data_IF_458811071149
#
_entry.id   IF_458811071149
#
_cell.length_a   1.000
_cell.length_b   1.000
_cell.length_c   1.000
_cell.angle_alpha   90.00
_cell.angle_beta   90.00
_cell.angle_gamma   90.00
#
_symmetry.space_group_name_H-M   'P 1'
#
loop_
_entity.id
_entity.type
_entity.pdbx_description
1 polymer ?
#
# COMPACT_ATOMS: atom_id res chain seq x y z
N UNK A 1 -14.66 25.01 33.19
CA UNK A 1 -14.24 23.65 34.14
C UNK A 1 -12.65 23.04 33.70
N UNK A 2 -12.27 23.25 34.65
CA UNK A 2 -10.53 23.43 34.50
C UNK A 2 -10.31 22.42 35.17
N UNK A 3 -9.12 21.01 33.79
CA UNK A 3 -8.72 20.06 34.28
C UNK A 3 -7.26 20.57 34.42
N UNK A 4 -6.18 19.63 35.54
CA UNK A 4 -5.15 20.47 36.06
C UNK A 4 -4.51 19.13 36.00
N UNK A 5 -3.12 19.28 35.27
CA UNK A 5 -1.91 18.52 34.76
C UNK A 5 -1.57 18.07 36.31
N UNK A 6 -0.66 16.80 36.64
CA UNK A 6 -0.01 16.71 37.37
C UNK A 6 1.11 16.38 36.51
N UNK A 7 2.15 16.79 36.73
CA UNK A 7 4.00 17.06 36.79
C UNK A 7 3.99 16.05 37.65
N UNK A 8 4.91 14.88 37.89
CA UNK A 8 5.81 14.14 38.86
C UNK A 8 7.50 14.10 38.25
N UNK A 9 8.50 14.47 39.00
CA UNK A 9 9.31 14.69 38.97
C UNK A 9 10.00 13.47 40.36
N UNK A 10 11.25 12.96 39.42
CA UNK A 10 11.41 12.03 40.84
C UNK A 10 12.86 11.63 39.92
N UNK A 11 14.17 12.51 40.47
CA UNK A 11 15.35 12.26 40.00
C UNK A 11 16.11 11.52 41.44
N UNK A 12 16.93 10.70 40.92
CA UNK A 12 18.11 10.17 41.44
C UNK A 12 19.39 9.92 41.63
N UNK A 13 20.24 10.64 41.62
CA UNK A 13 21.93 11.20 41.19
C UNK A 13 22.37 9.63 41.55
N UNK A 14 23.39 9.12 41.28
CA UNK A 14 24.60 8.51 41.67
C UNK A 14 25.62 8.26 40.61
N UNK A 15 26.89 8.59 41.61
CA UNK A 15 27.90 8.99 40.41
C UNK A 15 28.94 7.66 40.71
N UNK A 16 29.41 7.40 40.03
CA UNK A 16 30.60 6.24 40.32
C UNK A 16 31.40 6.25 38.92
N UNK A 17 32.70 6.70 38.60
CA UNK A 17 33.37 6.55 37.57
C UNK A 17 34.15 5.63 37.35
N UNK A 18 33.98 4.85 36.32
CA UNK A 18 35.84 3.98 35.90
C UNK A 18 35.96 3.74 34.32
N UNK A 19 37.03 4.47 33.64
CA UNK A 19 37.46 4.06 32.51
C UNK A 19 37.96 3.06 32.17
N UNK A 20 37.71 1.96 31.06
CA UNK A 20 38.19 1.37 30.60
C UNK A 20 38.08 0.96 29.02
N UNK A 21 39.18 1.28 28.36
CA UNK A 21 38.96 1.61 26.24
C UNK A 21 39.01 0.20 26.08
N UNK A 22 38.50 -0.91 25.35
CA UNK A 22 38.60 -1.74 24.70
C UNK A 22 37.57 -1.94 22.87
N UNK A 23 38.60 -1.59 22.00
CA UNK A 23 38.82 -2.39 20.86
C UNK A 23 37.42 -2.49 20.54
N UNK A 24 37.15 -2.29 18.81
CA UNK A 24 36.50 -2.18 18.28
C UNK A 24 37.22 -3.55 17.17
N UNK A 25 36.52 -4.70 17.23
CA UNK A 25 36.41 -5.44 16.46
C UNK A 25 35.24 -5.60 15.52
N UNK A 26 35.18 -5.13 14.08
CA UNK A 26 34.53 -5.87 13.13
C UNK A 26 34.37 -7.18 13.41
N UNK A 27 32.84 -7.99 13.50
CA UNK A 27 32.16 -8.81 12.86
C UNK A 27 31.06 -9.09 12.32
N UNK A 28 31.42 -9.18 11.00
CA UNK A 28 30.18 -10.12 10.07
C UNK A 28 29.02 -9.65 10.61
N UNK A 29 28.04 -9.05 9.22
CA UNK A 29 26.98 -9.81 8.94
C UNK A 29 26.39 -11.28 8.79
N UNK A 30 25.64 -11.31 9.95
CA UNK A 30 24.97 -12.49 9.78
C UNK A 30 23.38 -11.88 9.08
N UNK A 31 23.15 -12.15 7.92
CA UNK A 31 22.12 -12.24 7.24
C UNK A 31 21.33 -13.64 8.01
N UNK A 32 20.66 -13.63 9.05
CA UNK A 32 20.04 -14.46 9.31
C UNK A 32 18.42 -14.69 8.56
N UNK A 33 19.28 -15.50 7.72
CA UNK A 33 17.35 -16.58 6.66
C UNK A 33 16.52 -16.96 7.47
N UNK A 34 15.58 -16.30 7.28
CA UNK A 34 14.05 -16.65 8.39
C UNK A 34 14.18 -18.10 7.17
N UNK A 35 14.62 -19.25 7.85
CA UNK A 35 13.71 -20.45 7.38
C UNK A 35 12.88 -20.39 7.67
N UNK A 36 11.61 -21.17 7.01
CA UNK A 36 10.51 -21.32 6.82
C UNK A 36 10.61 -22.32 7.96
N UNK A 37 9.20 -22.12 9.06
CA UNK A 37 9.34 -23.85 10.32
C UNK A 37 8.53 -24.81 9.33
N UNK A 38 9.39 -25.92 9.23
CA UNK A 38 8.95 -27.21 8.66
C UNK A 38 8.52 -27.89 9.95
N UNK A 39 6.74 -28.08 10.34
CA UNK A 39 6.56 -28.62 11.36
C UNK A 39 6.93 -30.07 11.28
N UNK A 40 7.75 -30.64 11.98
CA UNK A 40 7.82 -32.53 12.42
C UNK A 40 7.83 -33.16 11.07
N UNK A 41 6.48 -33.43 10.59
CA UNK A 41 6.29 -34.17 9.25
C UNK A 41 6.66 -33.34 8.00
N UNK A 42 7.21 -32.55 7.78
CA UNK A 42 8.13 -31.94 6.44
C UNK A 42 7.07 -30.95 5.94
N UNK A 43 5.94 -31.10 6.08
CA UNK A 43 5.05 -30.21 5.40
C UNK A 43 5.14 -28.69 5.72
N UNK A 44 5.44 -28.19 4.60
CA UNK A 44 5.72 -26.50 4.42
C UNK A 44 4.57 -25.84 4.43
N UNK A 45 4.33 -25.12 5.52
CA UNK A 45 3.06 -24.58 5.65
C UNK A 45 3.65 -23.19 5.56
N UNK A 46 3.15 -22.07 4.84
CA UNK A 46 3.89 -20.65 4.65
C UNK A 46 1.89 -19.87 4.99
N UNK A 47 2.28 -18.64 6.07
CA UNK A 47 1.45 -17.55 6.83
C UNK A 47 0.94 -16.83 5.87
N UNK A 48 -0.33 -15.96 5.52
CA UNK A 48 -0.66 -15.26 4.08
C UNK A 48 -1.48 -14.54 5.10
N UNK A 49 -1.09 -12.86 4.96
CA UNK A 49 -2.05 -12.07 5.58
C UNK A 49 -2.74 -11.47 4.70
N UNK A 50 -4.06 -11.32 4.38
CA UNK A 50 -5.07 -10.32 3.07
C UNK A 50 -5.60 -9.90 3.86
N UNK A 51 -7.47 -9.66 3.31
CA UNK A 51 -8.44 -8.66 3.17
C UNK A 51 -9.45 -8.98 2.73
N UNK A 52 -9.24 -9.17 1.43
CA UNK A 52 -11.07 -9.52 0.49
C UNK A 52 -11.27 -11.29 0.15
N UNK A 53 -12.20 -11.31 0.98
CA UNK A 53 -12.28 -12.90 0.78
C UNK A 53 -13.09 -13.14 -1.27
N UNK A 54 -13.02 -11.87 -1.54
CA UNK A 54 -13.91 -12.57 -2.84
C UNK A 54 -12.54 -12.37 -4.13
N UNK A 55 -11.67 -11.72 -3.66
CA UNK A 55 -11.05 -11.36 -4.33
C UNK A 55 -9.26 -11.64 -3.93
N UNK A 56 -8.23 -11.40 -3.04
CA UNK A 56 -7.22 -12.14 -2.60
C UNK A 56 -7.22 -13.23 -2.15
N UNK A 57 -8.31 -13.45 -0.93
CA UNK A 57 -8.54 -14.89 -0.28
C UNK A 57 -8.33 -15.78 -1.38
N UNK A 58 -9.12 -15.22 -2.06
CA UNK A 58 -10.03 -16.85 -3.28
C UNK A 58 -8.91 -16.59 -4.23
N UNK A 59 -7.99 -15.53 -4.70
CA UNK A 59 -6.85 -15.68 -5.26
C UNK A 59 -5.48 -16.90 -5.12
N UNK A 60 -5.44 -16.58 -3.65
CA UNK A 60 -3.94 -17.37 -2.80
C UNK A 60 -4.34 -18.89 -2.54
N UNK A 61 -5.92 -18.81 -2.57
CA UNK A 61 -6.46 -20.36 -2.55
C UNK A 61 -6.46 -21.36 -3.84
N UNK A 62 -6.31 -20.31 -5.07
CA UNK A 62 -5.68 -21.32 -6.02
C UNK A 62 -5.15 -21.21 -6.58
N UNK A 63 -3.85 -20.25 -6.33
CA UNK A 63 -2.88 -20.65 -6.41
C UNK A 63 -2.26 -21.71 -5.23
N UNK A 64 -2.24 -21.70 -4.43
CA UNK A 64 -2.01 -23.08 -3.48
C UNK A 64 -2.77 -24.30 -3.91
N UNK A 65 -3.80 -24.43 -4.88
CA UNK A 65 -4.00 -25.73 -5.74
C UNK A 65 -3.52 -25.90 -6.84
N UNK A 66 -2.94 -24.95 -7.21
CA UNK A 66 -2.09 -25.29 -8.60
C UNK A 66 -0.65 -25.60 -7.76
N UNK A 67 -0.05 -25.18 -6.99
CA UNK A 67 1.00 -25.10 -6.19
C UNK A 67 1.27 -27.02 -6.07
N UNK A 68 -0.17 -26.73 -5.17
CA UNK A 68 -0.27 -28.80 -5.19
C UNK A 68 -0.05 -29.55 -5.33
N UNK A 69 -0.26 -29.77 -7.08
CA UNK A 69 -0.03 -30.70 -8.02
C UNK A 69 1.58 -31.23 -7.89
N UNK A 70 2.33 -30.13 -7.64
CA UNK A 70 3.37 -30.50 -8.04
C UNK A 70 4.39 -31.17 -6.62
N UNK A 71 3.54 -29.99 -5.33
CA UNK A 71 4.18 -30.39 -4.23
C UNK A 71 2.86 -30.36 -2.94
N UNK A 72 2.42 -31.80 -2.97
CA UNK A 72 0.62 -32.21 -2.46
C UNK A 72 1.28 -31.90 -0.90
N UNK A 73 2.06 -31.64 -0.30
CA UNK A 73 1.74 -31.45 0.72
C UNK A 73 2.28 -30.09 1.65
N UNK A 74 2.21 -29.00 0.41
CA UNK A 74 2.08 -27.63 0.85
C UNK A 74 0.88 -27.39 1.29
N UNK A 75 0.72 -26.19 2.04
CA UNK A 75 -0.06 -25.30 3.15
C UNK A 75 0.14 -24.00 2.84
N UNK A 76 -1.10 -23.50 2.54
CA UNK A 76 -0.88 -21.67 2.86
C UNK A 76 -2.15 -21.64 4.18
N UNK A 77 -1.55 -20.83 5.18
CA UNK A 77 -2.66 -20.79 6.69
C UNK A 77 -3.11 -19.20 5.78
N UNK A 78 -3.97 -19.23 5.10
CA UNK A 78 -4.74 -17.53 5.15
C UNK A 78 -5.39 -16.77 5.95
N UNK A 79 -4.94 -16.00 6.60
CA UNK A 79 -4.94 -14.84 7.70
C UNK A 79 -6.13 -13.79 7.01
N UNK A 80 -7.50 -13.50 7.69
CA UNK A 80 -8.27 -12.86 6.72
C UNK A 80 -7.72 -11.35 7.73
N UNK A 81 -7.28 -10.39 7.74
CA UNK A 81 -7.00 -9.30 8.27
C UNK A 81 -7.16 -7.64 7.45
N UNK A 82 -8.28 -6.74 8.07
CA UNK A 82 -8.13 -5.78 7.71
C UNK A 82 -7.26 -4.85 7.12
N UNK A 83 -7.02 -4.15 5.97
CA UNK A 83 -5.36 -3.88 5.35
C UNK A 83 -5.02 -2.67 6.37
N UNK A 84 -5.23 -1.62 7.12
CA UNK A 84 -5.23 -0.92 7.96
C UNK A 84 -4.61 -1.92 8.98
N UNK A 85 -5.45 -2.52 9.55
CA UNK A 85 -4.17 -3.54 10.41
C UNK A 85 -3.39 -4.08 10.30
N UNK A 86 -3.14 -4.60 8.82
CA UNK A 86 -1.83 -5.41 8.56
C UNK A 86 -0.79 -3.98 8.80
N UNK A 87 -1.29 -3.13 7.71
CA UNK A 87 0.36 -2.03 7.92
C UNK A 87 0.46 -1.84 9.40
N UNK A 88 -0.57 -1.57 10.49
CA UNK A 88 -0.04 -1.37 12.26
C UNK A 88 0.49 -2.84 12.43
N UNK A 89 0.26 -3.82 11.93
CA UNK A 89 1.25 -4.69 12.83
C UNK A 89 2.87 -4.99 12.27
N UNK A 90 2.79 -4.27 10.66
CA UNK A 90 4.23 -4.60 9.77
C UNK A 90 4.89 -3.29 10.67
N UNK A 91 4.40 -2.18 11.08
CA UNK A 91 4.78 -0.82 11.30
C UNK A 91 5.25 -1.32 13.36
N UNK A 92 5.02 -1.85 13.70
CA UNK A 92 4.65 -2.42 15.04
C UNK A 92 5.92 -3.64 15.40
N UNK A 93 5.75 -4.41 14.72
CA UNK A 93 7.09 -5.24 14.67
C UNK A 93 8.18 -4.90 14.19
N UNK A 94 8.31 -3.98 12.59
CA UNK A 94 9.67 -3.12 12.63
C UNK A 94 10.17 -1.93 13.75
N UNK A 95 9.35 -1.74 14.07
CA UNK A 95 9.73 -1.02 15.43
C UNK A 95 10.01 -1.53 16.81
N UNK A 96 9.73 -2.58 17.19
CA UNK A 96 10.16 -3.07 18.09
C UNK A 96 11.23 -4.03 18.14
N UNK A 97 11.25 -4.51 16.49
CA UNK A 97 12.17 -5.25 16.19
C UNK A 97 12.57 -6.61 16.31
N UNK A 98 10.58 -7.28 16.98
CA UNK A 98 10.33 -8.32 16.81
C UNK A 98 9.43 -8.63 15.55
N UNK A 99 10.06 -9.39 14.66
CA UNK A 99 9.59 -10.08 13.55
C UNK A 99 9.09 -11.23 13.59
N UNK A 100 8.69 -12.40 14.61
CA UNK A 100 8.16 -13.49 14.86
C UNK A 100 6.94 -13.44 14.74
N UNK A 101 5.91 -12.20 14.87
CA UNK A 101 4.90 -12.37 14.51
C UNK A 101 4.37 -12.19 13.64
N UNK A 102 4.98 -11.38 11.96
CA UNK A 102 5.12 -11.12 11.03
C UNK A 102 4.62 -12.69 10.03
N UNK A 103 3.91 -13.17 9.11
CA UNK A 103 3.10 -13.73 8.32
C UNK A 103 4.87 -14.13 7.46
N UNK A 104 4.59 -15.23 6.72
CA UNK A 104 5.71 -15.42 5.41
C UNK A 104 5.19 -14.35 4.33
N UNK A 105 4.57 -14.35 3.75
CA UNK A 105 3.84 -13.22 2.94
C UNK A 105 2.45 -12.30 3.36
N UNK A 106 2.75 -11.39 2.90
CA UNK A 106 1.66 -10.62 3.49
C UNK A 106 1.78 -9.86 1.61
N UNK A 107 0.17 -9.14 1.44
CA UNK A 107 -0.39 -8.39 0.51
C UNK A 107 -0.55 -6.77 1.08
N UNK A 108 0.35 -6.00 0.25
CA UNK A 108 0.22 -4.49 0.64
C UNK A 108 -0.12 -3.48 -0.46
N UNK A 109 -0.88 -2.55 -0.73
CA UNK A 109 -1.29 -1.90 -1.77
C UNK A 109 0.13 -1.12 -1.80
N UNK A 110 -0.27 -1.05 -3.11
CA UNK A 110 1.50 -0.02 -3.90
C UNK A 110 1.59 0.98 -3.83
N UNK A 111 0.66 2.20 -3.42
CA UNK A 111 0.96 3.26 -2.84
C UNK A 111 1.53 2.89 -1.41
N UNK A 112 1.64 2.06 -0.55
CA UNK A 112 2.26 1.85 0.45
C UNK A 112 3.79 1.53 0.68
N UNK A 113 3.67 1.12 -0.26
CA UNK A 113 5.36 0.14 -0.38
C UNK A 113 6.57 1.03 -0.21
N UNK A 114 6.39 2.22 -1.02
CA UNK A 114 7.71 2.78 -1.09
C UNK A 114 7.95 3.45 0.38
N UNK A 115 6.65 4.62 0.99
CA UNK A 115 6.77 4.93 2.26
C UNK A 115 7.66 3.47 3.61
N UNK A 116 7.20 2.23 2.90
CA UNK A 116 7.28 1.17 4.30
C UNK A 116 8.67 0.57 3.69
N UNK A 117 9.21 0.60 2.84
CA UNK A 117 10.49 0.40 2.23
C UNK A 117 11.66 1.08 3.16
N UNK A 118 11.36 2.60 2.74
CA UNK A 118 11.98 3.69 2.73
C UNK A 118 12.31 3.82 4.94
N UNK A 119 11.34 3.56 5.60
CA UNK A 119 11.06 3.49 7.29
C UNK A 119 11.49 2.08 7.60
N UNK A 120 11.02 1.41 7.11
CA UNK A 120 11.05 -0.17 7.64
C UNK A 120 11.78 -1.32 6.71
N UNK A 121 13.27 -1.05 6.01
CA UNK A 121 13.42 -2.52 5.28
C UNK A 121 13.04 -3.05 5.78
N UNK A 122 13.65 -3.60 7.26
CA UNK A 122 13.93 -4.91 7.83
C UNK A 122 12.35 -6.05 7.82
N UNK A 123 11.51 -5.65 7.17
CA UNK A 123 10.12 -6.35 6.84
C UNK A 123 10.01 -6.79 5.83
N UNK A 124 10.75 -6.46 4.27
CA UNK A 124 10.89 -7.06 2.92
C UNK A 124 11.87 -7.97 2.94
N UNK A 125 11.95 -9.26 2.31
CA UNK A 125 13.01 -9.78 1.94
C UNK A 125 13.23 -9.00 -0.01
N UNK A 126 14.35 -9.33 -0.20
CA UNK A 126 14.69 -9.13 -1.86
C UNK A 126 14.88 -10.08 -2.62
N UNK A 127 14.05 -9.55 -3.74
CA UNK A 127 13.39 -10.92 -4.85
C UNK A 127 14.38 -10.79 -5.99
N UNK A 128 15.30 -9.80 -6.09
CA UNK A 128 15.65 -9.62 -7.32
C UNK A 128 16.29 -10.88 -8.29
N UNK A 129 17.00 -12.00 -7.22
CA UNK A 129 17.78 -12.67 -7.44
C UNK A 129 17.05 -14.55 -7.03
N UNK A 130 16.00 -14.20 -7.09
CA UNK A 130 15.27 -15.17 -6.83
C UNK A 130 14.82 -16.04 -7.34
N UNK A 131 14.99 -15.90 -8.68
CA UNK A 131 14.68 -16.98 -9.30
C UNK A 131 13.38 -16.53 -10.58
N UNK A 132 12.34 -15.96 -9.75
CA UNK A 132 11.50 -15.05 -10.45
C UNK A 132 11.47 -14.47 -11.71
N UNK A 133 10.95 -14.95 -12.74
CA UNK A 133 10.76 -14.23 -14.14
C UNK A 133 9.92 -12.86 -13.86
N UNK A 134 10.34 -11.71 -14.23
CA UNK A 134 9.85 -9.99 -14.35
C UNK A 134 9.65 -10.35 -14.96
N UNK A 135 9.95 -10.24 -16.18
CA UNK A 135 9.38 -10.13 -17.63
C UNK A 135 8.08 -10.48 -17.72
N UNK A 136 7.59 -11.15 -17.14
CA UNK A 136 5.93 -11.33 -17.15
C UNK A 136 4.83 -10.34 -16.59
N UNK A 137 5.87 -9.18 -15.41
CA UNK A 137 4.65 -8.13 -15.33
C UNK A 137 5.06 -6.79 -15.73
N UNK A 138 4.20 -6.17 -16.04
CA UNK A 138 4.58 -4.65 -16.58
C UNK A 138 5.66 -3.89 -15.80
N UNK A 139 6.02 -3.17 -16.43
CA UNK A 139 7.45 -2.14 -16.01
C UNK A 139 6.79 -1.37 -14.92
N UNK A 140 5.59 -0.44 -15.12
CA UNK A 140 4.52 0.34 -14.21
C UNK A 140 4.19 -0.31 -13.15
N UNK A 141 4.04 -1.66 -12.92
CA UNK A 141 3.38 -2.39 -11.73
C UNK A 141 4.66 -2.93 -10.65
N UNK A 142 5.89 -3.41 -11.36
CA UNK A 142 7.17 -3.54 -10.76
C UNK A 142 7.92 -2.49 -10.39
N UNK A 143 7.69 -0.90 -10.98
CA UNK A 143 7.69 0.21 -10.36
C UNK A 143 7.04 0.10 -8.36
N UNK A 144 5.92 -0.32 -8.49
CA UNK A 144 5.23 -0.09 -7.11
C UNK A 144 6.35 -1.04 -6.07
N UNK A 145 6.70 -2.09 -6.61
CA UNK A 145 7.72 -2.93 -5.46
C UNK A 145 9.02 -2.88 -5.81
N UNK A 146 10.12 -2.08 -6.55
CA UNK A 146 11.32 -1.93 -6.24
C UNK A 146 11.42 -0.42 -5.78
N UNK A 147 12.85 -0.66 -4.92
CA UNK A 147 13.42 0.27 -4.36
C UNK A 147 14.65 0.67 -5.07
N UNK A 148 15.44 1.38 -4.97
CA UNK A 148 17.08 1.44 -5.30
C UNK A 148 16.98 0.33 -6.24
N UNK A 149 16.51 -0.14 -7.28
CA UNK A 149 16.86 -0.99 -8.34
C UNK A 149 16.73 -2.53 -7.86
N UNK A 150 16.28 -2.73 -6.73
CA UNK A 150 15.88 -4.03 -6.31
C UNK A 150 14.28 -4.28 -5.81
N UNK A 151 14.13 -5.26 -6.36
CA UNK A 151 12.74 -6.06 -6.57
C UNK A 151 12.44 -6.74 -5.17
N UNK A 152 11.39 -6.37 -4.10
CA UNK A 152 11.08 -6.69 -2.38
C UNK A 152 9.56 -7.14 -2.69
N UNK A 153 8.65 -7.14 -3.92
CA UNK A 153 7.62 -7.69 -4.53
C UNK A 153 7.20 -8.05 -5.76
N UNK A 154 6.13 -8.83 -5.60
CA UNK A 154 5.24 -9.43 -6.68
C UNK A 154 4.11 -8.53 -7.20
N UNK A 155 3.87 -8.49 -8.05
CA UNK A 155 2.69 -7.36 -8.34
C UNK A 155 1.65 -8.75 -8.31
N UNK A 156 0.39 -8.82 -7.59
CA UNK A 156 -0.43 -9.47 -7.41
C UNK A 156 -1.66 -9.13 -8.55
N UNK A 157 -1.57 -7.84 -8.61
CA UNK A 157 -3.35 -7.94 -9.68
C UNK A 157 -2.28 -6.41 -10.65
N UNK A 158 -3.66 -6.44 -11.40
CA UNK A 158 -3.33 -5.01 -12.60
C UNK A 158 -4.86 -4.19 -12.34
N UNK A 159 -5.17 -3.37 -11.60
CA UNK A 159 -6.20 -2.77 -11.93
C UNK A 159 -6.52 -1.59 -12.79
N UNK A 160 -7.68 -1.11 -13.25
CA UNK A 160 -7.46 0.27 -14.29
C UNK A 160 -8.64 0.80 -13.40
N UNK A 161 -8.68 2.24 -13.21
CA UNK A 161 -9.52 3.07 -12.91
C UNK A 161 -10.97 3.21 -13.91
N UNK A 162 -12.22 2.83 -13.71
CA UNK A 162 -13.47 3.33 -14.39
C UNK A 162 -14.46 3.87 -13.87
N UNK A 163 -15.14 4.36 -15.10
CA UNK A 163 -16.25 5.39 -14.62
C UNK A 163 -17.60 4.57 -14.75
N UNK A 164 -18.95 3.69 -13.96
CA UNK A 164 -19.37 3.12 -13.93
C UNK A 164 -20.73 4.11 -13.94
N UNK A 165 -21.75 4.18 -14.88
CA UNK A 165 -22.32 5.09 -15.26
C UNK A 165 -24.01 4.12 -15.40
N UNK A 166 -24.62 5.43 -14.03
CA UNK A 166 -26.07 4.76 -14.29
C UNK A 166 -26.94 5.51 -15.64
N UNK A 167 -26.93 4.74 -16.75
CA UNK A 167 -27.58 4.97 -18.01
C UNK A 167 -28.87 5.68 -17.88
N UNK A 168 -30.04 5.07 -16.73
CA UNK A 168 -31.10 5.34 -16.59
C UNK A 168 -31.35 6.89 -16.18
N UNK A 169 -30.32 7.35 -15.21
CA UNK A 169 -30.26 8.92 -14.98
C UNK A 169 -29.38 9.60 -15.95
N UNK A 170 -28.55 8.96 -16.67
CA UNK A 170 -28.06 10.08 -18.42
C UNK A 170 -29.32 9.97 -19.14
N UNK A 171 -30.30 8.73 -19.25
CA UNK A 171 -31.21 9.15 -19.83
C UNK A 171 -32.38 10.29 -19.81
N UNK A 172 -32.54 10.45 -18.31
CA UNK A 172 -33.46 11.49 -17.76
C UNK A 172 -33.22 12.66 -17.69
N UNK A 173 -31.82 13.03 -18.19
CA UNK A 173 -31.47 14.09 -18.34
C UNK A 173 -31.38 14.65 -19.79
N UNK A 174 -32.04 13.72 -20.73
CA UNK A 174 -31.41 13.75 -22.24
C UNK A 174 -30.75 13.39 -22.83
N UNK A 175 -29.55 12.65 -22.28
CA UNK A 175 -28.73 12.81 -22.62
C UNK A 175 -27.86 10.79 -23.07
N UNK A 176 -27.13 10.80 -23.39
CA UNK A 176 -26.79 9.28 -23.38
C UNK A 176 -25.47 8.97 -22.95
N UNK A 177 -24.93 7.50 -23.05
CA UNK A 177 -23.66 7.43 -22.48
C UNK A 177 -22.57 7.66 -23.24
N UNK A 178 -22.56 7.97 -24.40
CA UNK A 178 -21.61 8.20 -25.79
C UNK A 178 -21.57 9.44 -25.59
N UNK A 179 -22.20 10.41 -24.47
CA UNK A 179 -22.04 12.26 -24.82
C UNK A 179 -20.37 12.05 -23.54
N UNK A 180 -20.39 11.04 -22.88
CA UNK A 180 -19.28 11.37 -21.85
C UNK A 180 -18.40 10.36 -22.27
N UNK A 181 -17.76 10.41 -23.45
CA UNK A 181 -16.89 9.40 -23.93
C UNK A 181 -15.88 10.67 -24.63
N UNK A 182 -14.54 10.82 -24.28
CA UNK A 182 -13.49 11.52 -24.59
C UNK A 182 -13.60 12.89 -24.11
N UNK A 183 -14.15 13.07 -23.17
CA UNK A 183 -14.42 14.74 -22.58
C UNK A 183 -13.13 15.06 -21.66
N UNK A 184 -13.08 16.29 -21.77
CA UNK A 184 -12.40 16.72 -21.00
C UNK A 184 -13.08 16.87 -19.84
N UNK A 185 -12.30 17.42 -18.41
CA UNK A 185 -12.84 17.60 -17.29
C UNK A 185 -14.24 19.33 -16.87
N UNK A 186 -14.00 19.73 -18.15
CA UNK A 186 -14.90 21.15 -18.04
C UNK A 186 -16.20 20.87 -18.91
N UNK A 187 -15.89 19.77 -20.18
CA UNK A 187 -17.41 19.14 -20.84
C UNK A 187 -17.85 18.12 -19.73
N UNK A 188 -17.40 17.28 -19.13
CA UNK A 188 -17.91 16.62 -17.55
C UNK A 188 -18.82 17.22 -17.08
N UNK A 189 -18.00 18.26 -16.33
CA UNK A 189 -18.68 19.70 -15.91
C UNK A 189 -20.18 20.16 -15.99
N UNK A 190 -20.15 20.22 -17.74
CA UNK A 190 -21.63 20.78 -18.24
C UNK A 190 -22.33 19.69 -18.01
N UNK A 191 -21.80 18.64 -18.87
CA UNK A 191 -22.75 17.18 -18.46
C UNK A 191 -23.36 16.95 -17.27
N UNK A 192 -22.45 17.16 -16.35
CA UNK A 192 -22.89 16.46 -15.01
C UNK A 192 -23.70 17.52 -14.67
N UNK A 193 -23.77 19.07 -14.83
CA UNK A 193 -24.86 19.73 -14.12
C UNK A 193 -26.50 19.16 -15.18
N UNK A 194 -26.62 18.65 -16.08
CA UNK A 194 -27.80 18.64 -16.21
C UNK A 194 -28.53 17.70 -16.15
N UNK A 195 -27.22 16.21 -15.54
CA UNK A 195 -27.63 15.00 -14.57
C UNK A 195 -28.38 15.54 -13.57
N UNK A 196 -26.96 16.43 -12.35
CA UNK A 196 -27.86 16.51 -10.98
C UNK A 196 -28.99 17.28 -10.87
N UNK A 197 -29.35 18.52 -12.29
CA UNK A 197 -30.46 19.00 -12.79
C UNK A 197 -31.91 18.40 -12.91
N UNK A 198 -31.64 16.93 -13.74
CA UNK A 198 -32.44 16.01 -13.89
C UNK A 198 -33.08 15.15 -12.48
N UNK A 199 -32.24 14.34 -12.08
CA UNK A 199 -32.10 13.47 -11.02
C UNK A 199 -32.00 14.03 -9.65
N UNK A 200 -31.50 15.20 -9.01
CA UNK A 200 -31.73 15.87 -7.86
C UNK A 200 -30.73 14.99 -6.67
N UNK A 201 -29.55 14.78 -7.81
CA UNK A 201 -28.81 13.72 -7.03
C UNK A 201 -26.71 14.62 -7.50
N UNK A 202 -26.35 13.63 -6.75
CA UNK A 202 -24.69 13.92 -6.86
C UNK A 202 -24.60 13.55 -8.58
N UNK A 203 -23.67 14.13 -9.04
CA UNK A 203 -23.00 13.45 -9.88
C UNK A 203 -22.19 11.99 -10.05
N UNK A 204 -21.33 12.49 -8.91
CA UNK A 204 -20.49 11.65 -8.31
C UNK A 204 -20.25 11.30 -7.41
N UNK A 205 -20.30 9.73 -7.11
CA UNK A 205 -20.39 9.00 -6.08
C UNK A 205 -18.80 8.60 -5.45
N UNK A 206 -18.04 8.76 -4.77
CA UNK A 206 -16.25 8.16 -4.51
C UNK A 206 -16.49 8.17 -2.88
N UNK A 207 -16.16 6.56 -2.87
CA UNK A 207 -15.38 5.69 -1.86
C UNK A 207 -14.88 6.85 -0.70
N UNK A 208 -14.39 7.65 -0.92
CA UNK A 208 -13.70 8.82 -0.47
C UNK A 208 -11.97 8.79 -0.18
N UNK A 209 -11.37 9.23 0.54
CA UNK A 209 -9.81 9.73 0.50
C UNK A 209 -9.52 10.71 -0.84
N UNK A 210 -8.20 10.57 -1.50
CA UNK A 210 -7.52 11.01 -2.55
C UNK A 210 -7.65 10.84 -3.79
N UNK A 211 -8.48 9.32 -4.19
CA UNK A 211 -8.73 9.05 -5.06
C UNK A 211 -9.30 9.75 -6.24
N UNK A 212 -10.35 10.15 -6.31
CA UNK A 212 -11.12 11.64 -7.19
C UNK A 212 -9.55 12.17 -7.50
N UNK A 213 -8.99 13.07 -6.96
CA UNK A 213 -7.94 13.84 -6.47
C UNK A 213 -6.80 13.39 -7.91
N UNK A 214 -6.32 12.09 -7.45
CA UNK A 214 -4.99 11.42 -7.47
C UNK A 214 -5.73 11.16 -9.43
N UNK A 215 -6.89 10.95 -9.67
CA UNK A 215 -7.37 10.61 -11.05
C UNK A 215 -7.71 11.90 -12.20
N UNK A 216 -7.91 12.75 -11.01
CA UNK A 216 -7.72 14.50 -11.91
C UNK A 216 -6.39 14.56 -11.99
N UNK A 217 -5.03 14.37 -11.41
CA UNK A 217 -4.22 14.97 -11.06
C UNK A 217 -3.31 13.95 -12.36
N UNK A 218 -3.85 12.57 -12.91
CA UNK A 218 -3.27 11.41 -13.67
C UNK A 218 -3.69 11.76 -14.97
N UNK A 219 -5.02 12.61 -14.84
CA UNK A 219 -5.33 12.59 -16.22
C UNK A 219 -5.34 14.21 -16.54
N UNK A 220 -4.56 14.69 -16.29
CA UNK A 220 -3.60 15.90 -16.49
C UNK A 220 -2.02 16.07 -16.41
N UNK A 221 -1.32 14.51 -16.81
CA UNK A 221 -0.23 14.46 -16.64
C UNK A 221 0.59 14.87 -15.17
N UNK A 222 -0.23 15.21 -14.34
CA UNK A 222 0.22 15.93 -13.13
C UNK A 222 0.60 14.91 -12.13
N UNK A 223 1.59 14.94 -11.44
CA UNK A 223 2.21 14.36 -10.14
C UNK A 223 2.10 15.01 -8.69
N UNK A 224 1.06 14.68 -7.83
CA UNK A 224 1.44 15.61 -6.30
C UNK A 224 2.97 15.47 -5.58
N UNK A 225 3.91 14.91 -6.27
CA UNK A 225 5.64 14.53 -5.79
C UNK A 225 6.41 14.72 -7.54
N UNK A 226 7.30 15.78 -7.48
CA UNK A 226 7.83 15.38 -8.62
C UNK A 226 9.32 15.56 -7.95
N UNK A 227 10.43 14.86 -8.04
CA UNK A 227 11.93 14.65 -7.65
C UNK A 227 11.95 14.87 -6.35
N UNK A 228 10.64 13.71 -5.61
CA UNK A 228 10.93 13.60 -3.97
C UNK A 228 10.19 14.52 -3.17
N UNK A 229 9.73 15.64 -3.90
CA UNK A 229 9.44 16.98 -3.36
C UNK A 229 7.48 17.05 -3.57
N UNK A 230 6.64 17.49 -2.73
CA UNK A 230 5.69 17.60 -2.89
C UNK A 230 5.47 19.32 -3.72
N UNK A 231 4.73 18.77 -4.73
CA UNK A 231 4.28 19.82 -5.74
C UNK A 231 2.95 20.18 -6.09
N UNK A 232 1.99 20.08 -5.02
CA UNK A 232 0.40 20.04 -4.80
C UNK A 232 0.41 21.64 -4.93
N UNK A 233 0.58 22.72 -4.57
CA UNK A 233 0.67 23.86 -5.07
C UNK A 233 1.18 24.65 -6.44
N UNK A 234 1.34 23.85 -7.40
CA UNK A 234 1.80 23.59 -8.99
C UNK A 234 0.26 23.92 -9.90
N UNK A 235 -0.80 22.80 -8.90
CA UNK A 235 -1.61 22.52 -9.78
C UNK A 235 -3.15 23.35 -9.87
N UNK A 236 -2.66 25.04 -9.54
CA UNK A 236 -3.73 25.50 -9.44
C UNK A 236 -5.55 25.40 -8.51
N UNK A 237 -5.52 24.56 -8.31
CA UNK A 237 -6.58 24.00 -7.73
C UNK A 237 -7.27 24.43 -6.85
N UNK A 238 -6.24 24.91 -5.45
CA UNK A 238 -6.32 26.06 -4.31
C UNK A 238 -6.39 27.49 -4.89
N UNK A 239 -7.36 27.96 -4.19
CA UNK A 239 -8.09 29.15 -4.43
C UNK A 239 -7.01 30.52 -3.68
N UNK A 240 -6.28 29.62 -2.74
CA UNK A 240 -5.86 30.22 -1.52
C UNK A 240 -4.45 30.32 -1.86
N UNK A 241 -3.27 31.48 -2.09
CA UNK A 241 -1.98 31.74 -2.11
C UNK A 241 -1.23 31.63 -1.00
N UNK A 242 -1.29 31.26 -0.14
CA UNK A 242 -1.58 31.02 1.79
C UNK A 242 -0.47 30.05 1.40
N UNK A 243 -1.14 28.80 1.16
CA UNK A 243 -0.96 27.72 0.82
C UNK A 243 0.20 26.93 0.42
N UNK A 244 0.63 27.68 -0.50
CA UNK A 244 2.16 27.58 -1.20
C UNK A 244 3.43 28.41 -0.68
N UNK A 245 3.60 28.86 0.92
CA UNK A 245 4.25 29.01 1.30
C UNK A 245 5.24 28.50 2.19
#
# INVERSE_FOLDING_TARGET
MTVSVLAGCGGNQNEGNTNEKENVTNSNEDTQSVSAETNENGDETLTVWCWDPTFNIYAMEQAEKIYQKDHPDFKLDIQENIYNDIETKLITAATSGDYSTLPDIFLMQDYSFHKNIANFPGIFTELTDSGIDFSQFTEGKLADSTAEGKNYGLPFDNGATIMAIRSDMVEAAGLTVDDFKDTTWSQFEELAKKVVEANGVPMIASSGGSELLMEMLQSAGASPIVDGKVHICLLYTSPSPRDCS
#
